data_IF_437997914404
#
_entry.id   IF_437997914404
#
_cell.length_a   1.000
_cell.length_b   1.000
_cell.length_c   1.000
_cell.angle_alpha   90.00
_cell.angle_beta   90.00
_cell.angle_gamma   90.00
#
_symmetry.space_group_name_H-M   'P 1'
#
loop_
_entity.id
_entity.type
_entity.pdbx_description
1 polymer ?
#
# COMPACT_ATOMS: atom_id res chain seq x y z
N UNK A 1 -9.36 -14.31 -7.33
CA UNK A 1 -9.35 -13.44 -6.22
C UNK A 1 -8.10 -14.35 -5.62
N UNK A 2 -8.73 -15.58 -4.64
CA UNK A 2 -7.58 -16.36 -3.58
C UNK A 2 -6.16 -15.99 -4.31
N UNK A 3 -5.94 -16.33 -5.75
CA UNK A 3 -4.52 -16.63 -6.01
C UNK A 3 -3.57 -14.99 -6.30
N UNK A 4 -4.36 -14.43 -6.72
CA UNK A 4 -3.70 -12.97 -6.16
C UNK A 4 -4.10 -12.77 -4.43
N UNK A 5 -4.63 -13.04 -3.68
CA UNK A 5 -4.51 -12.47 -2.70
C UNK A 5 -2.92 -13.79 -2.05
N UNK A 6 -2.86 -15.19 -2.54
CA UNK A 6 -1.72 -15.67 -2.13
C UNK A 6 -0.47 -14.81 -2.58
N UNK A 7 -0.29 -14.63 -3.94
CA UNK A 7 0.82 -13.87 -4.77
C UNK A 7 1.14 -12.16 -3.82
N UNK A 8 -0.10 -12.13 -3.39
CA UNK A 8 0.03 -10.10 -2.89
C UNK A 8 0.80 -10.96 -1.36
N UNK A 9 0.67 -11.74 -0.57
CA UNK A 9 0.60 -12.21 1.10
C UNK A 9 2.05 -12.59 0.61
N UNK A 10 2.22 -12.86 -0.35
CA UNK A 10 4.11 -14.21 -0.80
C UNK A 10 4.69 -13.09 -0.81
N UNK A 11 4.51 -12.00 -1.92
CA UNK A 11 5.10 -10.80 -1.94
C UNK A 11 5.26 -9.53 -0.82
N UNK A 12 4.53 -9.77 -0.20
CA UNK A 12 4.03 -8.84 1.35
C UNK A 12 5.41 -9.24 2.39
N UNK A 13 5.58 -10.84 2.60
CA UNK A 13 6.21 -11.67 3.42
C UNK A 13 7.87 -11.85 2.72
N UNK A 14 7.85 -11.79 1.54
CA UNK A 14 9.14 -11.80 0.86
C UNK A 14 9.73 -10.48 1.23
N UNK A 15 8.81 -8.91 1.14
CA UNK A 15 9.39 -7.81 1.27
C UNK A 15 9.80 -7.55 2.63
N UNK A 16 9.03 -8.32 3.58
CA UNK A 16 8.88 -8.03 5.34
C UNK A 16 10.62 -8.69 5.90
N UNK A 17 11.05 -9.34 5.37
CA UNK A 17 12.23 -10.57 6.23
C UNK A 17 13.23 -10.59 4.75
N UNK A 18 13.16 -10.77 4.10
CA UNK A 18 14.57 -11.12 3.61
C UNK A 18 15.17 -9.89 2.97
N UNK A 19 14.28 -9.08 2.93
CA UNK A 19 15.08 -7.38 2.48
C UNK A 19 16.03 -6.64 3.89
N UNK A 20 15.54 -6.48 4.82
CA UNK A 20 16.11 -6.19 5.97
C UNK A 20 17.43 -7.04 6.08
N UNK A 21 17.12 -8.29 5.84
CA UNK A 21 18.36 -9.31 6.33
C UNK A 21 19.31 -9.27 4.82
N UNK A 22 18.84 -8.81 3.84
CA UNK A 22 20.00 -8.95 2.53
C UNK A 22 20.57 -7.62 2.76
N UNK A 23 20.27 -6.51 3.67
CA UNK A 23 20.52 -5.81 3.55
C UNK A 23 21.64 -5.61 4.30
N UNK A 24 21.44 -5.82 5.46
CA UNK A 24 22.27 -6.26 6.67
C UNK A 24 23.82 -7.52 6.68
N UNK A 25 23.24 -8.40 5.98
CA UNK A 25 24.40 -8.82 5.51
C UNK A 25 25.27 -8.49 4.52
N UNK A 26 24.92 -8.03 3.30
CA UNK A 26 25.58 -7.23 1.92
C UNK A 26 26.70 -6.50 2.37
N UNK A 27 28.69 -6.76 1.75
CA UNK A 27 29.33 -6.32 2.19
C UNK A 27 29.81 -4.98 1.37
N UNK A 28 29.42 -3.93 2.07
CA UNK A 28 29.57 -2.75 1.70
C UNK A 28 30.91 -2.29 1.78
N UNK A 29 31.66 -1.35 0.54
CA UNK A 29 32.48 -0.61 0.06
C UNK A 29 32.31 0.76 1.18
N UNK A 30 32.90 0.99 2.45
CA UNK A 30 33.77 2.79 2.63
C UNK A 30 32.56 3.83 2.68
N UNK A 31 31.12 3.61 2.40
CA UNK A 31 30.29 4.51 2.30
C UNK A 31 29.03 4.13 3.24
N UNK A 32 29.37 3.31 3.99
CA UNK A 32 28.17 2.23 4.31
C UNK A 32 26.50 2.54 4.91
N UNK A 33 27.21 3.29 6.07
CA UNK A 33 25.94 3.75 6.51
C UNK A 33 24.59 4.77 5.96
N UNK A 34 24.98 5.44 4.89
CA UNK A 34 24.37 6.54 4.15
C UNK A 34 23.71 5.77 3.00
N UNK A 35 23.68 4.83 2.42
CA UNK A 35 23.66 3.78 1.20
C UNK A 35 22.19 3.03 1.98
N UNK A 36 22.85 2.54 3.04
CA UNK A 36 21.98 1.38 3.62
C UNK A 36 20.60 2.04 4.31
N UNK A 37 21.18 3.44 4.99
CA UNK A 37 19.84 3.98 5.34
C UNK A 37 18.76 4.41 3.84
N UNK A 38 19.56 4.94 3.27
CA UNK A 38 18.86 5.46 1.61
C UNK A 38 18.09 4.28 1.52
N UNK A 39 18.35 3.49 1.00
CA UNK A 39 17.30 2.08 0.61
C UNK A 39 16.46 1.54 1.53
N UNK A 40 16.69 1.96 3.16
CA UNK A 40 15.86 1.48 4.37
C UNK A 40 14.62 2.68 3.76
N UNK A 41 15.01 4.17 3.87
CA UNK A 41 13.83 4.78 3.81
C UNK A 41 13.00 5.17 2.27
N UNK A 42 13.77 4.73 1.20
CA UNK A 42 13.24 4.45 -0.05
C UNK A 42 12.40 2.89 0.34
N UNK A 43 12.37 1.91 0.72
CA UNK A 43 11.76 1.03 1.31
C UNK A 43 10.36 1.29 1.99
N UNK A 44 10.40 2.39 3.21
CA UNK A 44 9.81 2.64 3.83
C UNK A 44 8.84 3.70 3.54
N UNK A 45 9.11 4.42 2.53
CA UNK A 45 8.31 5.41 1.78
C UNK A 45 7.58 4.60 0.77
N UNK A 46 8.06 3.37 0.60
CA UNK A 46 7.41 2.99 -0.77
C UNK A 46 6.12 2.32 0.12
N UNK A 47 6.19 1.49 1.27
CA UNK A 47 4.87 0.97 1.81
C UNK A 47 4.35 2.11 2.23
N UNK A 48 5.00 3.21 3.39
CA UNK A 48 3.97 4.71 3.16
C UNK A 48 2.79 4.74 2.18
N UNK A 49 3.59 4.87 0.94
CA UNK A 49 3.15 5.21 -0.17
C UNK A 49 1.95 4.16 -0.21
N UNK A 50 1.99 2.75 -0.41
CA UNK A 50 1.04 2.15 -0.40
C UNK A 50 0.05 2.03 0.82
N UNK A 51 0.11 2.27 1.91
CA UNK A 51 -0.37 2.25 2.56
C UNK A 51 -1.82 3.36 2.73
N UNK A 52 -1.03 4.71 2.11
CA UNK A 52 -1.74 6.01 1.79
C UNK A 52 -2.80 5.64 0.38
N UNK A 53 -2.00 4.97 -0.33
CA UNK A 53 -3.03 5.00 -1.73
C UNK A 53 -4.22 3.64 -1.39
N UNK A 54 -3.78 2.91 -0.40
CA UNK A 54 -4.83 1.70 0.20
C UNK A 54 -5.87 2.34 0.53
N UNK A 55 -5.69 3.59 1.76
CA UNK A 55 -6.29 4.20 2.69
C UNK A 55 -6.95 5.00 1.94
N UNK A 56 -6.72 5.54 0.61
CA UNK A 56 -7.81 6.60 -0.71
C UNK A 56 -8.52 6.06 -1.16
N UNK A 57 -8.09 4.91 -1.71
CA UNK A 57 -8.75 3.70 -1.91
C UNK A 57 -10.25 2.94 -1.15
N UNK A 58 -10.18 2.71 -0.08
CA UNK A 58 -10.77 2.41 1.07
C UNK A 58 -11.61 3.58 1.34
N UNK A 59 -11.41 5.03 1.39
CA UNK A 59 -11.87 5.95 2.01
C UNK A 59 -13.10 6.32 0.36
N UNK A 60 -12.19 6.09 -0.69
CA UNK A 60 -13.36 6.69 -1.80
C UNK A 60 -14.45 5.59 -1.89
N UNK A 61 -14.00 4.12 -1.57
CA UNK A 61 -15.16 3.00 -1.49
C UNK A 61 -16.38 3.70 -0.48
N UNK A 62 -15.97 4.00 1.09
CA UNK A 62 -16.85 4.63 2.27
C UNK A 62 -17.74 5.53 1.56
N UNK A 63 -17.29 6.63 1.06
CA UNK A 63 -17.01 7.94 1.31
C UNK A 63 -17.48 8.51 0.09
N UNK A 64 -18.84 8.36 -0.36
CA UNK A 64 -18.92 9.54 -2.12
C UNK A 64 -18.16 10.92 -1.64
N UNK A 65 -18.09 11.56 -0.94
CA UNK A 65 -17.44 12.98 -1.18
C UNK A 65 -16.01 12.55 -1.54
N UNK A 66 -15.66 11.48 -1.02
CA UNK A 66 -14.03 11.59 -1.31
C UNK A 66 -13.59 10.74 -2.90
N UNK A 67 -14.83 10.25 -3.21
CA UNK A 67 -14.71 9.37 -4.19
C UNK A 67 -14.92 9.99 -5.50
N UNK A 68 -15.57 11.60 -5.25
CA UNK A 68 -16.14 12.92 -6.37
C UNK A 68 -14.35 13.35 -6.51
N UNK A 69 -14.07 13.89 -5.08
CA UNK A 69 -12.92 14.71 -5.02
C UNK A 69 -11.73 13.75 -6.16
N UNK A 70 -11.59 12.39 -5.78
CA UNK A 70 -10.33 11.62 -6.16
C UNK A 70 -10.71 11.85 -7.10
N UNK A 71 -11.94 10.89 -7.77
CA UNK A 71 -11.78 10.74 -9.39
C UNK A 71 -12.83 12.09 -10.09
N UNK A 72 -12.83 13.08 -10.00
CA UNK A 72 -13.31 14.52 -10.36
C UNK A 72 -12.57 14.60 -11.72
N UNK A 73 -11.44 14.63 -11.80
CA UNK A 73 -10.92 14.55 -13.07
C UNK A 73 -10.75 13.08 -14.02
N UNK A 74 -11.09 12.37 -13.82
CA UNK A 74 -11.18 10.73 -14.23
C UNK A 74 -12.42 10.51 -15.16
N UNK A 75 -12.26 10.09 -15.92
CA UNK A 75 -13.05 9.45 -17.14
C UNK A 75 -14.30 8.55 -16.47
N UNK A 76 -15.76 8.29 -17.01
CA UNK A 76 -16.91 7.35 -16.34
C UNK A 76 -16.27 6.03 -16.80
N UNK A 77 -15.76 5.74 -17.52
CA UNK A 77 -15.06 4.13 -17.83
C UNK A 77 -13.67 3.53 -16.53
N UNK A 78 -13.13 4.65 -15.90
CA UNK A 78 -12.33 4.13 -15.06
C UNK A 78 -13.27 4.18 -13.45
N UNK A 79 -14.15 4.78 -13.36
CA UNK A 79 -14.62 4.86 -12.06
C UNK A 79 -15.23 3.18 -12.16
N UNK A 80 -16.21 3.02 -13.48
CA UNK A 80 -16.56 2.02 -13.47
C UNK A 80 -16.23 0.62 -13.20
N UNK A 81 -14.38 0.91 -13.87
CA UNK A 81 -13.90 -0.28 -13.91
C UNK A 81 -13.22 -1.00 -12.26
N UNK A 82 -13.45 -0.19 -11.63
CA UNK A 82 -13.01 0.03 -10.04
C UNK A 82 -14.69 -0.28 -9.34
N UNK A 83 -15.33 -0.29 -10.05
CA UNK A 83 -16.78 -1.08 -9.20
C UNK A 83 -17.10 -0.78 -8.19
N UNK A 84 -16.32 0.94 -7.32
CA UNK A 84 -16.28 1.24 -5.97
C UNK A 84 -18.05 1.09 -5.09
N UNK A 85 -18.75 0.75 -5.76
CA UNK A 85 -20.26 0.82 -5.74
C UNK A 85 -20.90 0.47 -4.46
N UNK A 86 -19.86 -0.82 -3.83
CA UNK A 86 -20.95 -1.22 -2.60
C UNK A 86 -19.31 -2.05 -1.92
N UNK A 87 -18.78 -1.21 -0.92
CA UNK A 87 -17.39 -1.95 0.26
C UNK A 87 -18.01 -2.42 0.81
N UNK A 88 -17.54 -3.73 1.02
CA UNK A 88 -18.40 -4.43 2.38
C UNK A 88 -17.91 -4.04 3.37
N UNK A 89 -18.74 -4.31 4.42
CA UNK A 89 -18.48 -3.57 6.02
C UNK A 89 -17.12 -4.21 6.53
N UNK A 90 -16.60 -4.87 5.94
CA UNK A 90 -15.40 -5.73 6.96
C UNK A 90 -14.32 -4.86 6.22
N UNK A 91 -14.70 -4.49 4.76
CA UNK A 91 -13.58 -3.31 4.51
C UNK A 91 -13.71 -2.20 4.78
N UNK A 92 -14.66 -1.57 5.38
CA UNK A 92 -14.90 -0.29 6.03
C UNK A 92 -13.85 0.19 7.39
N UNK A 93 -14.54 -1.04 8.00
CA UNK A 93 -13.35 -1.72 9.52
C UNK A 93 -11.69 -1.81 8.99
N UNK A 94 -11.74 -2.47 7.78
CA UNK A 94 -10.03 -2.59 7.72
C UNK A 94 -9.51 -1.53 7.24
N UNK A 95 -10.03 -0.19 6.58
CA UNK A 95 -9.82 1.19 6.60
C UNK A 95 -9.56 2.09 7.74
N UNK A 96 -10.94 1.65 8.44
CA UNK A 96 -10.18 2.78 9.83
C UNK A 96 -9.25 2.19 10.76
N UNK A 97 -9.00 0.71 10.43
CA UNK A 97 -7.97 -0.19 11.25
C UNK A 97 -6.78 0.92 11.10
N UNK A 98 -6.65 0.90 9.34
CA UNK A 98 -5.06 1.52 8.89
C UNK A 98 -4.86 2.73 9.15
N UNK A 99 -6.27 3.60 8.89
CA UNK A 99 -6.68 5.07 9.54
C UNK A 99 -6.13 5.05 11.13
N UNK A 100 -6.00 4.10 11.76
CA UNK A 100 -5.97 4.42 13.28
C UNK A 100 -4.65 3.90 13.83
N UNK A 101 -3.69 3.37 12.57
CA UNK A 101 -2.52 2.69 12.62
C UNK A 101 -2.56 1.52 13.29
N UNK A 102 -3.07 0.40 13.25
CA UNK A 102 -3.28 -0.75 14.28
C UNK A 102 -2.38 -1.72 12.99
#
# INVERSE_FOLDING_TARGET
MTVCLLLLSAVALTAALPAPRALTRAAWPDREPVVALWVWQCLVATVLLCCLTALVLGAAAVFHTVRDHVFAPAPPAVTAAYDLSAAPPWAAVLTVLLASGA
#
